data_IF_313592394798
#
_entry.id   IF_313592394798
#
_cell.length_a   1.000
_cell.length_b   1.000
_cell.length_c   1.000
_cell.angle_alpha   90.00
_cell.angle_beta   90.00
_cell.angle_gamma   90.00
#
_symmetry.space_group_name_H-M   'P 1'
#
loop_
_entity.id
_entity.type
_entity.pdbx_description
1 polymer ?
#
# COMPACT_ATOMS: atom_id res chain seq x y z
N UNK A 1 -17.54 8.08 29.93
CA UNK A 1 -16.21 8.58 29.36
C UNK A 1 -14.89 7.40 29.27
N UNK A 2 -15.39 7.08 27.96
CA UNK A 2 -14.68 6.03 27.53
C UNK A 2 -12.92 5.98 27.83
N UNK A 3 -12.18 5.45 28.36
CA UNK A 3 -10.82 5.51 28.62
C UNK A 3 -9.73 5.66 27.44
N UNK A 4 -8.74 7.00 27.67
CA UNK A 4 -8.02 7.16 25.97
C UNK A 4 -7.43 6.10 25.50
N UNK A 5 -7.18 5.04 26.11
CA UNK A 5 -6.65 3.56 25.99
C UNK A 5 -7.40 2.78 25.00
N UNK A 6 -8.82 2.91 24.70
CA UNK A 6 -9.58 1.96 24.06
C UNK A 6 -9.74 2.52 22.67
N UNK A 7 -9.41 3.79 22.20
CA UNK A 7 -9.65 4.00 20.91
C UNK A 7 -8.26 2.98 19.84
N UNK A 8 -8.63 1.92 19.74
CA UNK A 8 -8.46 1.88 18.02
C UNK A 8 -8.18 2.46 17.48
N UNK A 9 -6.55 3.11 17.32
CA UNK A 9 -5.62 3.72 15.90
C UNK A 9 -6.20 2.81 14.76
N UNK A 10 -6.95 3.59 13.90
CA UNK A 10 -6.83 2.59 12.57
C UNK A 10 -6.01 3.84 11.48
N UNK A 11 -5.00 2.35 11.24
CA UNK A 11 -3.87 2.49 10.24
C UNK A 11 -4.89 1.97 8.63
N UNK A 12 -4.50 2.85 7.65
CA UNK A 12 -4.73 2.60 6.42
C UNK A 12 -3.71 2.60 5.57
N UNK A 13 -3.73 2.18 4.36
CA UNK A 13 -2.43 2.23 3.43
C UNK A 13 -3.02 2.93 2.26
N UNK A 14 -2.92 3.81 1.63
CA UNK A 14 -3.27 4.60 0.48
C UNK A 14 -2.44 4.25 -0.71
N UNK A 15 -2.45 3.42 -1.63
CA UNK A 15 -2.24 3.48 -2.97
C UNK A 15 -2.46 4.46 -4.19
N UNK A 16 -1.65 5.49 -4.35
CA UNK A 16 -1.78 6.79 -5.18
C UNK A 16 -1.15 6.16 -6.88
N UNK A 17 -1.30 6.52 -7.95
CA UNK A 17 -0.16 6.39 -9.21
C UNK A 17 0.00 5.12 -9.05
N UNK A 18 0.10 4.12 -9.09
CA UNK A 18 0.80 3.01 -9.71
C UNK A 18 1.02 2.98 -10.49
N UNK A 19 0.48 3.41 -12.12
CA UNK A 19 0.79 3.42 -12.94
C UNK A 19 0.64 2.37 -13.94
N UNK A 20 -0.37 1.72 -13.62
CA UNK A 20 -1.04 0.60 -14.22
C UNK A 20 -0.81 0.70 -15.73
N UNK A 21 0.18 -0.06 -16.16
CA UNK A 21 0.38 -0.31 -17.54
C UNK A 21 0.36 -2.10 -18.12
N UNK A 22 0.04 -1.79 -19.37
CA UNK A 22 0.32 -3.32 -20.32
C UNK A 22 1.34 -4.30 -19.27
N UNK A 23 1.37 -5.35 -19.22
CA UNK A 23 2.26 -6.18 -18.62
C UNK A 23 3.62 -6.63 -20.01
N UNK A 24 4.73 -6.21 -19.08
CA UNK A 24 6.28 -6.51 -20.12
C UNK A 24 6.75 -5.00 -20.61
N UNK A 25 6.02 -4.14 -20.16
CA UNK A 25 6.18 -2.78 -20.42
C UNK A 25 6.82 -1.79 -19.64
N UNK A 26 7.39 -0.88 -20.38
CA UNK A 26 7.69 -0.49 -19.36
C UNK A 26 7.10 1.30 -19.17
N UNK A 27 7.08 2.03 -18.06
CA UNK A 27 6.98 3.67 -18.25
C UNK A 27 8.33 4.39 -17.30
N UNK A 28 8.65 5.27 -18.29
CA UNK A 28 9.85 6.11 -17.98
C UNK A 28 10.93 4.86 -17.42
N UNK A 29 11.17 4.36 -18.43
CA UNK A 29 12.30 3.47 -18.16
C UNK A 29 12.51 2.29 -16.91
N UNK A 30 11.02 2.30 -15.97
CA UNK A 30 10.77 1.32 -14.86
C UNK A 30 9.66 0.32 -15.64
N UNK A 31 9.75 -0.82 -14.58
CA UNK A 31 8.44 -1.89 -14.77
C UNK A 31 7.52 -1.24 -13.21
N UNK A 32 6.46 -0.87 -13.28
CA UNK A 32 5.34 -0.46 -12.34
C UNK A 32 4.88 -1.72 -11.59
N UNK A 33 4.60 -2.71 -12.06
CA UNK A 33 4.63 -4.29 -11.82
C UNK A 33 5.68 -4.37 -10.36
N UNK A 34 6.57 -4.36 -10.90
CA UNK A 34 7.41 -5.02 -10.14
C UNK A 34 7.90 -4.02 -8.70
N UNK A 35 7.82 -2.72 -8.99
CA UNK A 35 7.91 -1.45 -8.33
C UNK A 35 6.59 -1.74 -6.92
N UNK A 36 5.28 -2.07 -8.06
CA UNK A 36 4.38 -2.44 -6.69
C UNK A 36 4.76 -3.63 -6.06
N UNK A 37 4.44 -4.96 -6.71
CA UNK A 37 5.26 -6.23 -5.66
C UNK A 37 6.03 -5.73 -4.74
N UNK A 38 7.25 -5.21 -4.89
CA UNK A 38 8.14 -4.94 -3.44
C UNK A 38 7.73 -3.92 -2.37
N UNK A 39 6.65 -3.08 -3.21
CA UNK A 39 5.70 -2.18 -2.19
C UNK A 39 5.02 -3.27 -0.82
N UNK A 40 3.96 -4.05 -1.90
CA UNK A 40 3.36 -4.54 -0.80
C UNK A 40 4.41 -5.87 0.05
N UNK A 41 5.63 -6.14 -0.74
CA UNK A 41 5.82 -7.47 -0.04
C UNK A 41 6.81 -6.63 1.21
N UNK A 42 6.90 -5.12 1.26
CA UNK A 42 7.55 -4.17 2.17
C UNK A 42 6.43 -4.00 3.40
N UNK A 43 5.22 -3.72 2.77
CA UNK A 43 3.61 -2.68 3.63
C UNK A 43 3.38 -4.52 4.46
N UNK A 44 3.90 -5.63 3.80
CA UNK A 44 3.73 -7.28 4.58
C UNK A 44 3.75 -7.33 5.56
N UNK A 45 5.11 -7.15 5.66
CA UNK A 45 6.36 -7.17 6.28
C UNK A 45 6.58 -6.13 7.87
N UNK A 46 5.84 -4.72 7.45
CA UNK A 46 6.51 -3.84 8.42
C UNK A 46 4.96 -3.00 9.09
N UNK A 47 3.87 -3.69 8.11
CA UNK A 47 2.48 -2.79 8.13
C UNK A 47 1.35 -3.26 8.27
N UNK A 48 1.80 -4.84 8.99
CA UNK A 48 0.66 -6.02 8.76
C UNK A 48 -0.75 -5.64 9.94
N UNK A 49 -0.14 -4.67 10.73
CA UNK A 49 -1.73 -4.22 11.64
C UNK A 49 -2.38 -3.00 10.49
N UNK A 50 -2.42 -2.61 9.15
CA UNK A 50 -3.05 -1.84 8.37
C UNK A 50 -4.36 -2.82 8.07
N UNK A 51 -5.44 -1.92 9.00
CA UNK A 51 -6.93 -2.24 8.45
C UNK A 51 -7.17 -2.61 7.04
N UNK A 52 -6.58 -1.56 5.95
CA UNK A 52 -7.66 -0.95 5.18
C UNK A 52 -6.42 -0.75 4.06
N UNK A 53 -6.35 -1.00 2.78
CA UNK A 53 -6.00 -0.32 1.55
C UNK A 53 -7.10 0.51 1.06
N UNK A 54 -6.54 1.33 0.57
CA UNK A 54 -7.25 2.51 -0.81
C UNK A 54 -6.31 2.88 -1.70
N UNK A 55 -6.92 2.44 -2.92
CA UNK A 55 -6.14 2.41 -4.34
C UNK A 55 -7.02 3.39 -5.11
N UNK A 56 -6.27 4.49 -5.77
CA UNK A 56 -7.07 5.98 -6.43
C UNK A 56 -6.28 5.51 -7.43
#
# INVERSE_FOLDING_TARGET
MIPEDARQTVKIIHFTDTHFIPEGKTLYGRDPAAALERCIDDINRNHADAQRCVIT
#
